data_IF_376565735433
#
_entry.id   IF_376565735433
#
_cell.length_a   1.000
_cell.length_b   1.000
_cell.length_c   1.000
_cell.angle_alpha   90.00
_cell.angle_beta   90.00
_cell.angle_gamma   90.00
#
_symmetry.space_group_name_H-M   'P 1'
#
loop_
_entity.id
_entity.type
_entity.pdbx_description
1 polymer ?
#
# COMPACT_ATOMS: atom_id res chain seq x y z
N UNK A 1 22.77 -34.89 -15.50
CA UNK A 1 23.63 -33.94 -14.21
C UNK A 1 22.53 -32.89 -14.38
N UNK A 2 22.13 -32.64 -12.97
CA UNK A 2 21.10 -31.12 -12.81
C UNK A 2 22.70 -30.34 -12.50
N UNK A 3 22.85 -28.75 -13.31
CA UNK A 3 23.34 -28.40 -12.35
C UNK A 3 23.21 -27.50 -11.36
N UNK A 4 24.39 -27.48 -10.95
CA UNK A 4 24.18 -26.90 -9.32
C UNK A 4 23.96 -25.70 -10.00
N UNK A 5 22.81 -24.99 -9.62
CA UNK A 5 22.69 -23.41 -9.92
C UNK A 5 23.40 -23.14 -8.60
N UNK A 6 24.28 -22.27 -8.36
CA UNK A 6 24.85 -21.64 -7.04
C UNK A 6 24.16 -20.13 -7.13
N UNK A 7 22.62 -20.24 -5.45
CA UNK A 7 22.16 -19.13 -5.29
C UNK A 7 23.26 -18.51 -4.92
N UNK A 8 23.16 -16.99 -4.85
CA UNK A 8 24.08 -15.76 -4.49
C UNK A 8 23.50 -15.78 -3.29
N UNK A 9 24.32 -14.89 -2.37
CA UNK A 9 23.58 -14.30 -1.07
C UNK A 9 22.12 -13.59 -1.00
N UNK A 10 21.63 -13.06 -2.12
CA UNK A 10 20.35 -12.81 -1.63
C UNK A 10 19.42 -13.65 -1.71
N UNK A 11 19.52 -14.43 -2.74
CA UNK A 11 18.82 -16.05 -2.29
C UNK A 11 18.99 -16.76 -0.91
N UNK A 12 20.48 -16.55 -0.43
CA UNK A 12 20.40 -17.00 0.63
C UNK A 12 19.61 -16.32 1.88
N UNK A 13 19.42 -14.81 1.64
CA UNK A 13 18.94 -14.66 2.38
C UNK A 13 17.35 -14.68 2.41
N UNK A 14 16.65 -14.19 1.42
CA UNK A 14 15.16 -15.44 1.27
C UNK A 14 15.17 -16.09 1.91
N UNK A 15 15.74 -17.63 1.68
CA UNK A 15 15.57 -18.80 2.35
C UNK A 15 16.00 -18.94 3.36
N UNK A 16 16.70 -17.93 4.43
CA UNK A 16 17.25 -17.89 5.94
C UNK A 16 16.18 -17.46 6.74
N UNK A 17 15.60 -15.96 6.30
CA UNK A 17 14.58 -15.56 6.75
C UNK A 17 13.56 -16.27 6.91
N UNK A 18 12.77 -17.10 6.06
CA UNK A 18 11.62 -18.10 5.80
C UNK A 18 12.18 -19.25 6.82
N UNK A 19 13.29 -20.09 7.36
CA UNK A 19 14.03 -20.96 7.47
C UNK A 19 13.89 -20.64 9.30
N UNK A 20 14.25 -19.05 9.78
CA UNK A 20 14.85 -18.35 10.94
C UNK A 20 12.88 -18.54 11.12
N UNK A 21 11.75 -18.11 10.67
CA UNK A 21 10.33 -17.95 10.95
C UNK A 21 9.80 -19.26 11.35
N UNK A 22 10.38 -20.06 10.22
CA UNK A 22 9.82 -21.36 10.59
C UNK A 22 10.30 -21.86 12.22
N UNK A 23 11.43 -21.81 12.28
CA UNK A 23 12.46 -22.43 13.20
C UNK A 23 11.18 -21.51 15.00
N UNK A 24 11.21 -20.17 14.93
CA UNK A 24 11.34 -19.02 16.13
C UNK A 24 9.35 -19.76 16.16
N UNK A 25 8.94 -19.93 15.15
CA UNK A 25 7.28 -20.15 15.58
C UNK A 25 6.73 -21.97 15.81
N UNK A 26 7.89 -23.23 15.94
CA UNK A 26 8.01 -24.22 16.24
C UNK A 26 7.22 -24.72 14.79
N UNK A 27 7.25 -24.47 13.47
CA UNK A 27 6.63 -24.71 12.27
C UNK A 27 4.99 -23.97 12.32
N UNK A 28 4.79 -23.80 13.03
CA UNK A 28 2.80 -22.94 13.32
C UNK A 28 2.73 -21.55 12.55
N UNK A 29 3.89 -20.86 12.08
CA UNK A 29 3.49 -19.29 11.55
C UNK A 29 3.62 -19.80 10.33
N UNK A 30 2.74 -19.23 9.15
CA UNK A 30 2.58 -19.35 7.58
C UNK A 30 2.94 -17.65 7.18
N UNK A 31 4.36 -18.13 6.61
CA UNK A 31 4.25 -16.98 6.20
C UNK A 31 3.93 -16.69 4.88
N UNK A 32 2.80 -15.18 4.33
CA UNK A 32 2.57 -14.89 3.28
C UNK A 32 3.37 -13.62 2.42
N UNK A 33 2.82 -13.36 1.29
CA UNK A 33 3.66 -13.23 0.41
C UNK A 33 4.42 -11.63 0.67
N UNK A 34 3.25 -11.08 1.46
CA UNK A 34 3.63 -9.26 1.84
C UNK A 34 4.61 -9.48 2.89
N UNK A 35 4.03 -10.20 4.01
CA UNK A 35 4.77 -10.80 5.12
C UNK A 35 6.48 -10.67 5.10
N UNK A 36 6.71 -12.12 3.53
CA UNK A 36 7.73 -12.27 3.17
C UNK A 36 8.56 -11.28 2.79
N UNK A 37 8.10 -10.29 1.75
CA UNK A 37 8.81 -9.12 1.63
C UNK A 37 9.42 -8.28 2.19
N UNK A 38 8.47 -7.81 3.39
CA UNK A 38 9.00 -7.09 4.36
C UNK A 38 9.91 -7.62 5.38
N UNK A 39 10.01 -8.85 5.54
CA UNK A 39 10.71 -9.33 6.54
C UNK A 39 12.51 -10.00 5.51
N UNK A 40 12.10 -9.62 4.22
CA UNK A 40 13.75 -9.02 3.36
C UNK A 40 13.99 -8.19 2.94
N UNK A 41 12.99 -7.34 3.09
CA UNK A 41 13.71 -5.76 3.35
C UNK A 41 14.45 -5.41 4.31
N UNK A 42 13.60 -5.64 5.97
CA UNK A 42 14.06 -5.00 6.93
C UNK A 42 15.06 -5.90 7.11
N UNK A 43 15.63 -7.42 6.85
CA UNK A 43 16.44 -7.77 6.87
C UNK A 43 17.62 -7.24 5.93
N UNK A 44 17.61 -6.73 4.42
CA UNK A 44 18.41 -6.13 3.77
C UNK A 44 18.79 -4.39 4.43
N UNK A 45 17.88 -4.14 5.35
CA UNK A 45 18.11 -2.97 5.38
C UNK A 45 19.15 -3.34 7.04
N UNK A 46 18.88 -3.84 7.95
CA UNK A 46 19.83 -4.21 8.74
C UNK A 46 21.15 -4.75 8.42
N UNK A 47 21.38 -5.29 7.16
CA UNK A 47 22.36 -5.40 6.47
C UNK A 47 22.92 -4.63 5.94
N UNK A 48 22.33 -3.37 5.57
CA UNK A 48 22.93 -2.12 4.75
C UNK A 48 23.44 -1.66 5.58
N UNK A 49 23.06 -1.49 6.98
CA UNK A 49 23.58 -0.97 8.21
C UNK A 49 25.04 -1.50 8.64
N UNK A 50 25.20 -2.86 8.62
CA UNK A 50 26.61 -3.83 9.03
C UNK A 50 27.45 -3.74 8.02
N UNK A 51 27.15 -2.81 6.43
CA UNK A 51 27.95 -2.62 5.69
C UNK A 51 27.62 -3.79 4.45
N UNK A 52 27.21 -4.62 4.57
CA UNK A 52 26.75 -5.52 3.20
C UNK A 52 25.60 -5.09 2.16
N UNK A 53 25.63 -4.51 2.23
CA UNK A 53 24.05 -3.92 1.12
C UNK A 53 24.92 -4.22 -0.33
N UNK A 54 25.81 -4.41 -0.66
CA UNK A 54 26.59 -4.24 -1.88
C UNK A 54 26.52 -5.30 -2.45
N UNK A 55 26.87 -6.78 -1.52
CA UNK A 55 27.46 -8.43 -1.52
C UNK A 55 25.89 -9.07 -1.63
N UNK A 56 24.78 -8.33 -1.11
CA UNK A 56 23.58 -9.14 -0.94
C UNK A 56 22.68 -9.38 -2.34
N UNK A 57 22.93 -7.93 -3.10
CA UNK A 57 22.17 -8.57 -4.42
C UNK A 57 21.11 -8.71 -4.55
N UNK A 58 19.81 -8.07 -3.69
CA UNK A 58 18.77 -8.62 -3.57
C UNK A 58 17.85 -7.20 -4.63
N UNK A 59 17.32 -7.70 -6.07
CA UNK A 59 16.41 -6.99 -6.82
C UNK A 59 15.03 -6.85 -5.68
N UNK A 60 15.05 -5.81 -5.16
CA UNK A 60 14.00 -4.98 -4.76
C UNK A 60 13.46 -3.60 -5.61
N UNK A 61 11.78 -3.41 -5.10
CA UNK A 61 11.08 -2.48 -5.44
C UNK A 61 9.93 -2.15 -4.68
N UNK A 62 9.93 -0.45 -4.46
CA UNK A 62 8.75 0.03 -3.99
C UNK A 62 7.49 -0.41 -4.59
N UNK A 63 6.34 -0.94 -4.12
CA UNK A 63 5.48 -1.21 -4.93
C UNK A 63 4.25 -0.76 -3.84
N UNK A 64 2.70 -1.54 -4.30
CA UNK A 64 1.72 -1.37 -3.29
C UNK A 64 1.54 -1.17 -1.96
N UNK A 65 2.46 -2.03 -1.60
CA UNK A 65 2.68 -2.55 -0.09
C UNK A 65 4.04 -2.11 0.17
N UNK A 66 4.75 -1.08 -0.18
CA UNK A 66 6.35 -0.74 0.45
C UNK A 66 7.13 -1.91 -0.46
N UNK A 67 8.22 -1.99 -0.18
CA UNK A 67 9.29 -2.63 -0.64
C UNK A 67 9.32 -4.37 -0.87
N UNK A 68 9.13 -4.92 -2.28
CA UNK A 68 8.84 -6.34 -2.64
C UNK A 68 10.02 -6.51 -3.29
N UNK A 69 10.59 -8.00 -2.93
CA UNK A 69 11.34 -8.64 -3.64
C UNK A 69 11.23 -9.19 -5.61
N UNK A 70 11.85 -8.28 -6.26
CA UNK A 70 11.49 -8.23 -7.55
C UNK A 70 11.86 -9.64 -8.46
N UNK A 71 11.71 -10.92 -8.96
CA UNK A 71 11.52 -11.52 -9.32
C UNK A 71 11.33 -12.79 -9.44
N UNK A 72 11.57 -14.15 -10.15
CA UNK A 72 11.16 -15.31 -9.77
C UNK A 72 11.14 -16.14 -8.73
N UNK A 73 10.46 -16.45 -7.88
CA UNK A 73 10.55 -16.81 -6.48
C UNK A 73 11.84 -18.25 -6.63
N UNK A 74 11.79 -18.77 -7.40
CA UNK A 74 12.50 -20.05 -7.54
C UNK A 74 13.89 -19.73 -7.63
N UNK A 75 14.36 -17.93 -8.26
CA UNK A 75 15.79 -17.56 -8.10
C UNK A 75 16.13 -17.64 -6.88
N UNK A 76 15.49 -17.20 -5.73
CA UNK A 76 15.27 -16.80 -4.38
C UNK A 76 15.48 -18.22 -3.41
N UNK A 77 15.42 -19.53 -3.96
CA UNK A 77 15.35 -20.35 -3.17
C UNK A 77 14.06 -20.57 -2.07
N UNK A 78 12.59 -19.93 -2.69
CA UNK A 78 11.65 -19.93 -1.98
C UNK A 78 10.83 -20.52 -3.62
N UNK A 79 9.82 -21.20 -2.78
CA UNK A 79 8.27 -21.17 -3.80
C UNK A 79 7.06 -20.93 -2.99
N UNK A 80 6.35 -20.39 -4.39
CA UNK A 80 4.61 -19.74 -4.04
C UNK A 80 4.02 -20.66 -4.03
N UNK A 81 3.12 -20.72 -3.10
CA UNK A 81 1.86 -21.46 -3.20
C UNK A 81 0.47 -20.94 -2.52
N UNK A 82 -0.63 -20.63 -3.59
CA UNK A 82 -1.52 -19.90 -3.58
C UNK A 82 -2.64 -20.43 -2.51
N UNK A 83 -3.39 -20.35 -1.58
CA UNK A 83 -4.73 -20.56 -1.33
C UNK A 83 -5.96 -19.84 -0.80
N UNK A 84 -6.60 -19.61 -0.35
CA UNK A 84 -7.67 -18.95 0.05
C UNK A 84 -7.81 -17.54 0.78
N UNK A 85 -6.61 -17.93 1.67
CA UNK A 85 -5.86 -16.62 2.02
C UNK A 85 -4.94 -15.40 1.45
N UNK A 86 -3.84 -16.24 0.51
CA UNK A 86 -3.45 -15.50 -0.63
C UNK A 86 -1.89 -16.17 -0.68
N UNK A 87 -0.92 -15.94 -1.18
CA UNK A 87 0.06 -16.74 -1.65
C UNK A 87 1.00 -16.52 -0.07
N UNK A 88 1.47 -18.06 -0.04
CA UNK A 88 2.16 -18.66 1.10
C UNK A 88 3.51 -18.83 0.31
N UNK A 89 4.46 -18.24 1.04
CA UNK A 89 5.98 -18.19 0.48
C UNK A 89 6.79 -19.22 1.24
N UNK A 90 7.43 -20.56 1.00
CA UNK A 90 7.85 -21.83 1.43
C UNK A 90 9.40 -21.65 0.90
N UNK A 91 10.39 -21.91 1.94
CA UNK A 91 11.51 -22.34 1.72
C UNK A 91 11.73 -23.66 0.96
N UNK A 92 12.87 -23.83 -0.56
CA UNK A 92 13.02 -24.99 -0.68
C UNK A 92 13.51 -25.56 0.04
N UNK A 93 13.67 -26.75 -0.33
CA UNK A 93 14.47 -28.13 0.61
C UNK A 93 16.25 -27.90 0.05
N UNK A 94 16.70 -26.64 0.17
CA UNK A 94 18.25 -26.53 -0.31
C UNK A 94 18.95 -27.06 0.97
N UNK A 95 19.95 -27.45 0.78
CA UNK A 95 21.56 -27.35 1.90
C UNK A 95 22.10 -25.82 1.54
N UNK A 96 22.76 -25.86 3.24
CA UNK A 96 23.55 -24.55 2.79
C UNK A 96 25.00 -24.48 1.85
N UNK A 97 25.14 -25.49 1.52
CA UNK A 97 25.83 -26.12 0.27
C UNK A 97 25.51 -25.54 -1.63
N UNK A 98 24.26 -25.46 -1.23
CA UNK A 98 23.93 -24.99 -2.32
C UNK A 98 23.86 -23.33 -2.88
N UNK A 99 24.45 -22.69 -1.41
CA UNK A 99 24.67 -20.93 -1.27
C UNK A 99 25.93 -20.52 -1.74
N UNK A 100 26.58 -20.04 -2.82
CA UNK A 100 27.87 -19.29 -3.12
C UNK A 100 28.02 -17.78 -2.40
N UNK A 101 28.47 -17.72 -0.86
CA UNK A 101 28.74 -16.77 -0.47
C UNK A 101 30.35 -17.18 0.66
N UNK A 102 30.45 -15.62 0.99
CA UNK A 102 32.09 -15.41 2.23
C UNK A 102 30.95 -15.68 3.51
N UNK A 103 31.99 -16.21 4.37
CA UNK A 103 31.66 -16.77 5.66
C UNK A 103 31.04 -15.66 6.65
N UNK A 104 31.28 -14.50 7.03
CA UNK A 104 31.03 -13.35 7.35
C UNK A 104 29.84 -12.78 7.16
N UNK A 105 29.34 -12.82 5.58
CA UNK A 105 28.39 -12.11 5.12
C UNK A 105 27.54 -13.59 5.33
N UNK A 106 27.90 -14.81 5.41
CA UNK A 106 26.46 -15.46 6.02
C UNK A 106 26.55 -15.16 7.52
N UNK A 107 27.34 -15.65 8.10
CA UNK A 107 27.40 -15.19 9.84
C UNK A 107 26.14 -14.15 10.55
N UNK A 108 26.21 -12.63 9.10
CA UNK A 108 25.56 -11.07 9.23
C UNK A 108 23.73 -11.83 8.74
N UNK A 109 24.11 -12.84 8.11
CA UNK A 109 22.21 -13.00 7.25
C UNK A 109 22.18 -13.77 8.40
N UNK A 110 22.28 -14.93 8.76
CA UNK A 110 21.96 -15.75 10.34
C UNK A 110 21.71 -14.75 11.26
N UNK A 111 22.49 -13.90 11.49
CA UNK A 111 22.40 -13.50 13.04
C UNK A 111 20.75 -12.67 12.98
N UNK A 112 20.83 -11.60 11.30
CA UNK A 112 19.57 -10.76 11.36
C UNK A 112 18.48 -11.43 11.18
N UNK A 113 18.39 -12.70 10.21
CA UNK A 113 16.97 -13.45 10.20
C UNK A 113 16.56 -14.05 11.62
N UNK A 114 17.33 -14.43 12.22
CA UNK A 114 17.07 -14.53 13.64
C UNK A 114 16.74 -13.79 14.60
N UNK A 115 17.44 -12.70 13.84
CA UNK A 115 16.61 -11.24 15.01
C UNK A 115 15.33 -10.95 14.27
N UNK A 116 15.18 -10.57 13.75
CA UNK A 116 13.84 -10.23 12.82
C UNK A 116 12.42 -11.97 13.29
N UNK A 117 13.19 -13.09 13.30
CA UNK A 117 12.22 -14.12 13.84
C UNK A 117 12.06 -14.11 14.90
N UNK A 118 12.97 -13.48 15.64
CA UNK A 118 12.35 -13.54 17.08
C UNK A 118 11.67 -12.13 17.65
N UNK A 119 11.63 -10.97 16.29
CA UNK A 119 10.60 -10.13 16.55
C UNK A 119 8.98 -10.63 16.33
N UNK A 120 9.01 -10.75 15.29
CA UNK A 120 7.79 -10.62 14.47
C UNK A 120 7.20 -12.20 14.31
N UNK A 121 8.32 -13.03 14.94
CA UNK A 121 7.07 -14.88 15.23
C UNK A 121 5.94 -15.02 16.30
N UNK A 122 5.66 -13.77 17.05
CA UNK A 122 3.98 -13.20 17.39
C UNK A 122 3.19 -12.47 16.72
N UNK A 123 3.68 -11.72 15.05
CA UNK A 123 2.71 -10.75 14.89
C UNK A 123 1.13 -12.07 14.28
N UNK A 124 0.19 -11.66 14.81
CA UNK A 124 -1.20 -12.28 13.64
C UNK A 124 -1.25 -11.16 12.53
N UNK A 125 -1.33 -11.52 11.32
CA UNK A 125 -1.09 -10.48 10.20
C UNK A 125 0.11 -9.56 9.88
N UNK A 126 -0.10 -9.27 9.08
CA UNK A 126 0.95 -8.37 8.11
C UNK A 126 1.15 -6.90 8.51
N UNK A 127 0.33 -6.11 8.89
CA UNK A 127 -0.22 -4.67 9.47
C UNK A 127 1.45 -4.25 10.47
N UNK A 128 1.45 -4.60 11.14
CA UNK A 128 3.13 -4.66 12.10
C UNK A 128 3.86 -4.47 11.51
N UNK A 129 4.10 -4.94 10.46
CA UNK A 129 5.67 -5.70 9.60
C UNK A 129 5.52 -4.53 9.02
N UNK A 130 4.65 -3.92 8.12
CA UNK A 130 4.46 -3.09 7.22
C UNK A 130 3.80 -1.64 7.99
N UNK A 131 3.29 -1.56 8.44
CA UNK A 131 3.39 -0.12 9.80
C UNK A 131 5.12 -0.16 10.02
N UNK A 132 5.98 -0.91 10.58
CA UNK A 132 7.06 -0.45 11.01
C UNK A 132 8.11 -0.48 9.68
N UNK A 133 7.60 -0.96 8.52
CA UNK A 133 8.49 -0.43 7.17
C UNK A 133 7.84 0.54 6.37
N UNK A 134 6.95 1.48 6.97
CA UNK A 134 6.70 2.50 6.17
C UNK A 134 7.27 3.61 7.03
N UNK A 135 7.19 3.22 8.55
CA UNK A 135 7.88 4.38 9.78
C UNK A 135 9.16 4.78 9.58
N UNK A 136 9.68 3.48 9.31
CA UNK A 136 11.50 3.79 9.57
C UNK A 136 11.64 3.97 8.34
N UNK A 137 11.26 3.76 6.98
CA UNK A 137 11.65 3.37 5.31
C UNK A 137 10.99 3.81 4.59
N UNK A 138 10.09 4.91 4.74
CA UNK A 138 9.00 5.34 3.34
C UNK A 138 9.55 6.68 2.68
N UNK A 139 9.73 6.30 1.46
CA UNK A 139 11.24 7.17 0.66
C UNK A 139 10.79 8.27 0.52
N UNK A 140 9.63 8.46 0.89
CA UNK A 140 8.89 10.39 1.40
C UNK A 140 8.01 10.65 2.35
N UNK A 141 7.76 11.63 2.96
CA UNK A 141 6.85 11.72 3.85
C UNK A 141 5.44 12.00 3.04
N UNK A 142 5.56 11.81 1.79
CA UNK A 142 3.78 11.75 0.97
C UNK A 142 3.59 10.20 0.77
N UNK A 143 4.57 9.19 1.27
CA UNK A 143 4.65 7.92 1.08
C UNK A 143 4.11 6.93 2.07
N UNK A 144 5.07 7.53 3.42
CA UNK A 144 4.13 7.71 5.00
C UNK A 144 2.88 8.18 4.86
N UNK A 145 2.56 9.26 5.03
CA UNK A 145 0.97 9.96 4.84
C UNK A 145 0.13 9.23 4.14
N UNK A 146 0.75 9.00 2.60
CA UNK A 146 -0.26 8.28 1.89
C UNK A 146 -0.73 6.61 2.32
N UNK A 147 -0.14 5.96 3.03
CA UNK A 147 -0.02 5.03 3.76
C UNK A 147 -0.91 5.36 5.04
N UNK A 148 -1.19 6.02 6.23
CA UNK A 148 -1.83 6.59 6.83
C UNK A 148 -3.16 6.55 6.52
N UNK A 149 -3.39 7.74 5.56
CA UNK A 149 -4.79 8.09 4.79
C UNK A 149 -5.18 7.19 4.58
N UNK A 150 -4.67 5.54 4.04
CA UNK A 150 -5.63 4.75 3.33
C UNK A 150 -6.03 4.05 4.76
N UNK A 151 -5.39 3.58 5.43
CA UNK A 151 -5.52 3.01 7.27
C UNK A 151 -6.95 3.25 7.51
N UNK A 152 -7.36 5.00 7.73
CA UNK A 152 -8.53 5.90 8.05
C UNK A 152 -9.30 5.82 6.55
N UNK A 153 -9.39 5.88 5.92
CA UNK A 153 -10.12 5.18 4.59
C UNK A 153 -10.72 3.92 4.82
N UNK A 154 -9.96 3.09 5.04
CA UNK A 154 -10.30 1.45 4.93
C UNK A 154 -10.88 1.36 6.46
N UNK A 155 -10.63 2.06 7.37
CA UNK A 155 -11.44 1.74 8.79
C UNK A 155 -12.84 3.21 8.82
N UNK A 156 -13.45 3.45 7.78
CA UNK A 156 -14.35 3.88 7.43
C UNK A 156 -15.84 2.74 6.85
N UNK A 157 -15.22 2.12 6.67
CA UNK A 157 -15.83 0.64 6.14
C UNK A 157 -17.23 0.54 6.94
N UNK A 158 -18.30 0.65 6.15
CA UNK A 158 -19.80 -0.29 7.34
C UNK A 158 -19.89 -1.23 7.91
N UNK A 159 -18.74 -1.76 7.61
CA UNK A 159 -19.06 -3.61 8.26
C UNK A 159 -18.45 -3.06 9.40
N UNK A 160 -17.60 -2.31 10.44
CA UNK A 160 -17.00 -1.73 11.41
C UNK A 160 -17.49 -1.63 12.86
N UNK A 161 -19.02 -0.58 12.06
CA UNK A 161 -19.11 1.01 12.73
C UNK A 161 -20.14 0.06 13.69
N UNK A 162 -20.18 0.21 15.34
CA UNK A 162 -21.65 -0.26 16.29
C UNK A 162 -22.41 -0.10 15.57
N UNK A 163 -24.07 -0.41 14.99
CA UNK A 163 -24.94 0.17 15.19
C UNK A 163 -25.25 1.30 15.67
N UNK A 164 -24.75 1.56 16.83
CA UNK A 164 -25.08 3.10 17.77
C UNK A 164 -24.20 4.17 17.51
N UNK A 165 -23.30 3.84 16.27
CA UNK A 165 -22.89 5.59 15.72
C UNK A 165 -23.27 5.63 14.84
N UNK A 166 -24.13 4.86 14.25
CA UNK A 166 -24.99 5.02 12.90
C UNK A 166 -26.56 5.51 13.24
N UNK A 167 -26.72 5.62 14.37
CA UNK A 167 -28.16 6.48 15.13
C UNK A 167 -28.41 7.75 15.02
N UNK A 168 -26.64 8.11 15.67
CA UNK A 168 -26.52 9.85 15.99
C UNK A 168 -25.86 10.65 15.41
N UNK A 169 -25.79 10.43 14.15
CA UNK A 169 -24.41 11.26 13.45
C UNK A 169 -25.64 11.39 11.80
N UNK A 170 -25.94 12.87 11.35
CA UNK A 170 -26.11 12.97 10.25
C UNK A 170 -24.84 12.92 9.38
N UNK A 171 -25.20 11.87 8.36
CA UNK A 171 -24.43 10.75 7.52
C UNK A 171 -23.30 11.84 7.00
N UNK A 172 -22.88 12.67 6.59
CA UNK A 172 -22.16 13.67 5.36
C UNK A 172 -21.13 14.16 6.04
N UNK A 173 -21.39 14.82 7.95
CA UNK A 173 -20.20 15.77 7.82
C UNK A 173 -19.40 15.20 8.57
N UNK A 174 -19.51 14.06 8.97
CA UNK A 174 -18.69 12.97 10.10
C UNK A 174 -17.69 12.51 9.24
N UNK A 175 -18.22 12.12 7.99
CA UNK A 175 -16.70 11.57 7.26
C UNK A 175 -15.55 12.19 6.65
N UNK A 176 -16.11 13.59 5.76
CA UNK A 176 -15.57 14.18 5.02
C UNK A 176 -14.57 15.36 6.57
N UNK A 177 -14.79 15.05 7.88
CA UNK A 177 -14.32 16.09 9.06
C UNK A 177 -12.78 14.87 8.87
N UNK A 178 -13.21 13.85 8.95
CA UNK A 178 -12.15 12.61 9.38
C UNK A 178 -10.84 12.72 7.88
N UNK A 179 -11.57 13.18 6.77
CA UNK A 179 -10.78 12.51 5.87
C UNK A 179 -9.60 13.57 5.50
N UNK A 180 -10.35 14.68 5.59
CA UNK A 180 -10.04 16.39 5.22
C UNK A 180 -8.37 16.45 5.28
N UNK A 181 -8.32 16.44 6.86
CA UNK A 181 -6.95 16.46 7.25
C UNK A 181 -6.17 15.85 6.67
N UNK A 182 -6.14 14.28 6.23
CA UNK A 182 -5.02 13.39 5.77
C UNK A 182 -4.74 14.03 4.33
N UNK A 183 -6.17 14.35 3.56
CA UNK A 183 -5.86 15.01 1.54
C UNK A 183 -5.41 16.55 2.22
N UNK A 184 -5.57 17.09 3.23
CA UNK A 184 -4.69 18.59 3.40
C UNK A 184 -2.66 18.09 3.47
N UNK A 185 -2.47 16.92 4.32
CA UNK A 185 -1.19 16.40 4.81
C UNK A 185 -0.38 16.02 3.31
N UNK A 186 -1.31 15.36 2.47
CA UNK A 186 -0.91 14.19 1.51
C UNK A 186 -0.37 15.80 0.33
N UNK A 187 -1.44 16.82 0.23
CA UNK A 187 -0.73 17.83 -1.09
C UNK A 187 -0.14 18.56 -0.24
N UNK A 188 -0.02 19.07 0.84
CA UNK A 188 1.91 19.27 1.72
C UNK A 188 2.76 18.31 0.93
N UNK A 189 2.78 17.11 1.55
CA UNK A 189 3.79 16.40 1.66
C UNK A 189 4.26 15.97 -0.02
N UNK A 190 3.32 16.16 -1.24
CA UNK A 190 3.74 15.68 -2.20
C UNK A 190 4.80 15.89 -3.16
N UNK A 191 5.55 15.63 -3.22
CA UNK A 191 7.29 15.49 -3.56
C UNK A 191 7.70 15.87 -4.87
N UNK A 192 6.61 17.20 -5.92
CA UNK A 192 6.59 17.19 -6.86
C UNK A 192 7.64 17.40 -7.78
N UNK A 193 8.80 17.62 -7.22
CA UNK A 193 9.93 17.42 -8.15
C UNK A 193 10.40 16.09 -8.62
N UNK A 194 9.81 15.27 -7.54
CA UNK A 194 10.56 13.75 -7.52
C UNK A 194 9.46 12.59 -8.40
N UNK A 195 8.35 13.68 -8.34
CA UNK A 195 7.04 12.77 -8.57
C UNK A 195 6.28 13.44 -10.04
N UNK A 196 6.68 14.46 -10.43
CA UNK A 196 6.43 14.99 -11.32
C UNK A 196 5.18 14.31 -12.94
N UNK A 197 5.67 13.07 -13.07
CA UNK A 197 4.66 12.54 -13.92
C UNK A 197 3.36 12.21 -13.35
N UNK A 198 3.33 11.83 -12.20
CA UNK A 198 1.89 11.52 -11.75
C UNK A 198 1.05 12.57 -11.06
N UNK A 199 2.10 13.80 -11.08
CA UNK A 199 1.67 15.46 -10.41
C UNK A 199 -0.05 15.31 -10.88
N UNK A 200 0.02 15.43 -12.31
CA UNK A 200 -1.04 16.07 -13.12
C UNK A 200 -2.68 14.99 -12.47
N UNK A 201 -2.09 14.11 -12.49
CA UNK A 201 -3.24 12.92 -11.78
C UNK A 201 -3.62 12.61 -9.87
N UNK A 202 -2.63 12.82 -9.45
CA UNK A 202 -2.74 13.49 -7.99
C UNK A 202 -3.50 14.60 -7.83
N UNK A 203 -3.35 15.66 -8.63
CA UNK A 203 -4.33 16.77 -8.23
C UNK A 203 -5.62 16.80 -9.01
N UNK A 204 -5.95 15.99 -9.83
CA UNK A 204 -7.22 15.27 -10.41
C UNK A 204 -8.24 14.49 -9.32
N UNK A 205 -7.19 13.48 -8.84
CA UNK A 205 -7.57 12.63 -7.81
C UNK A 205 -8.01 13.46 -6.30
N UNK A 206 -7.25 14.53 -5.99
CA UNK A 206 -7.07 14.73 -4.34
C UNK A 206 -8.54 16.02 -5.08
N UNK A 207 -8.69 16.41 -6.11
CA UNK A 207 -10.56 17.23 -6.57
C UNK A 207 -11.70 16.79 -6.21
N UNK A 208 -11.37 15.27 -7.24
CA UNK A 208 -12.66 14.05 -7.04
C UNK A 208 -12.87 13.44 -5.61
N UNK A 209 -11.80 13.25 -5.11
CA UNK A 209 -11.96 12.13 -3.50
C UNK A 209 -12.28 13.61 -2.62
N UNK A 210 -12.19 14.75 -2.57
CA UNK A 210 -12.94 15.34 -1.86
C UNK A 210 -14.08 16.03 -2.35
N UNK A 211 -14.69 15.34 -3.20
CA UNK A 211 -16.04 15.63 -3.55
C UNK A 211 -16.96 14.68 -3.21
N UNK A 212 -16.03 13.11 -3.20
CA UNK A 212 -16.86 11.97 -3.04
C UNK A 212 -17.02 11.75 -1.35
N UNK A 213 -16.19 12.24 -1.62
CA UNK A 213 -15.97 12.37 0.67
C UNK A 213 -16.99 14.03 0.87
N UNK A 214 -17.72 14.38 0.18
CA UNK A 214 -18.32 15.57 0.52
C UNK A 214 -20.04 14.97 0.58
N UNK A 215 -19.95 14.02 -0.37
CA UNK A 215 -21.32 13.40 -0.97
C UNK A 215 -21.25 12.32 -0.07
N UNK A 216 -20.41 11.57 0.75
CA UNK A 216 -20.61 10.63 1.94
C UNK A 216 -20.49 9.72 1.43
N UNK A 217 -20.04 9.38 0.02
CA UNK A 217 -19.93 8.42 -0.87
C UNK A 217 -18.15 7.29 0.05
N UNK A 218 -18.38 6.64 0.16
CA UNK A 218 -17.09 6.18 1.07
C UNK A 218 -16.65 4.98 0.12
N UNK A 219 -17.51 4.01 -0.27
CA UNK A 219 -17.12 3.07 -1.30
C UNK A 219 -16.09 3.68 -2.39
N UNK A 220 -16.66 4.74 -2.98
CA UNK A 220 -16.04 5.33 -4.14
C UNK A 220 -14.40 6.05 -3.40
N UNK A 221 -14.66 6.65 -2.43
CA UNK A 221 -13.51 7.65 -2.11
C UNK A 221 -12.11 6.54 -1.95
N UNK A 222 -12.62 4.60 -1.60
CA UNK A 222 -11.74 4.35 -0.85
C UNK A 222 -11.03 3.56 -2.15
N UNK A 223 -12.32 3.13 -2.89
CA UNK A 223 -11.71 2.14 -4.95
C UNK A 223 -10.98 3.52 -5.39
N UNK A 224 -11.43 4.75 -5.66
CA UNK A 224 -10.27 5.51 -6.14
C UNK A 224 -9.13 5.94 -5.87
N UNK A 225 -9.02 5.89 -4.37
CA UNK A 225 -7.73 5.99 -3.75
C UNK A 225 -6.99 4.58 -4.03
N UNK A 226 -7.28 3.70 -4.02
CA UNK A 226 -6.85 2.42 -4.37
C UNK A 226 -6.39 2.36 -5.76
N UNK A 227 -6.97 2.69 -6.52
CA UNK A 227 -6.70 3.10 -8.06
C UNK A 227 -5.92 4.27 -8.32
N UNK A 228 -5.90 5.07 -7.52
CA UNK A 228 -4.76 6.32 -7.43
C UNK A 228 -3.28 5.92 -7.04
N UNK A 229 -3.13 5.08 -6.23
CA UNK A 229 -2.04 4.31 -5.80
C UNK A 229 -1.41 3.23 -6.26
N UNK A 230 -2.03 2.40 -6.81
CA UNK A 230 -1.85 1.62 -8.13
C UNK A 230 -1.22 2.05 -9.26
N UNK A 231 -1.75 3.17 -9.76
CA UNK A 231 -1.26 4.01 -10.88
C UNK A 231 -0.12 4.80 -10.34
N UNK A 232 0.24 5.30 -9.33
CA UNK A 232 1.32 5.91 -8.49
C UNK A 232 2.39 5.19 -8.57
N UNK A 233 2.14 3.70 -7.67
CA UNK A 233 3.17 2.73 -7.76
C UNK A 233 3.66 2.39 -8.63
N UNK A 234 2.73 2.25 -9.79
CA UNK A 234 3.69 1.49 -11.21
C UNK A 234 4.43 3.04 -11.92
N UNK A 235 3.87 3.56 -11.98
CA UNK A 235 4.51 5.34 -12.68
C UNK A 235 5.59 5.80 -11.77
N UNK A 236 5.66 5.89 -10.71
CA UNK A 236 6.75 6.64 -9.60
C UNK A 236 7.58 5.80 -8.76
N UNK A 237 6.96 5.16 -8.07
CA UNK A 237 7.72 4.56 -6.80
C UNK A 237 8.59 3.46 -7.37
N UNK A 238 8.27 2.29 -8.13
CA UNK A 238 8.99 1.31 -8.95
C UNK A 238 9.99 1.80 -9.57
N UNK A 239 9.95 2.91 -10.01
CA UNK A 239 10.84 3.26 -10.75
C UNK A 239 12.10 4.41 -10.41
N UNK A 240 11.39 4.99 -9.24
CA UNK A 240 12.30 5.92 -8.28
C UNK A 240 13.10 5.31 -7.26
N UNK A 241 12.12 4.02 -6.12
CA UNK A 241 12.77 3.32 -5.40
C UNK A 241 12.98 1.95 -5.67
N UNK A 242 14.27 1.71 -6.51
CA UNK A 242 14.42 -0.02 -6.68
C UNK A 242 16.01 0.22 -6.13
N UNK A 243 16.58 -1.23 -5.69
CA UNK A 243 17.47 -1.60 -5.84
C UNK A 243 17.97 -2.76 -6.93
N UNK A 244 18.63 -2.92 -7.19
CA UNK A 244 19.40 -3.87 -8.08
C UNK A 244 18.51 -4.41 -9.11
N UNK A 245 17.63 -3.58 -9.87
CA UNK A 245 16.88 -3.37 -10.57
C UNK A 245 17.76 -3.69 -12.17
N UNK A 246 17.12 -4.37 -13.11
CA UNK A 246 18.54 -4.18 -14.69
C UNK A 246 17.53 -3.37 -15.37
N UNK A 247 18.98 -2.58 -15.88
CA UNK A 247 18.50 -1.46 -16.80
C UNK A 247 17.19 -1.50 -17.85
N UNK A 248 17.24 -2.88 -18.43
CA UNK A 248 15.94 -3.18 -19.23
C UNK A 248 14.67 -3.05 -18.48
N UNK A 249 14.22 -3.82 -17.06
CA UNK A 249 13.51 -3.81 -16.64
C UNK A 249 12.73 -2.19 -16.45
N UNK A 250 14.09 -1.04 -15.89
CA UNK A 250 13.45 -0.02 -15.67
C UNK A 250 13.04 0.71 -16.60
N UNK A 251 13.38 0.47 -17.70
CA UNK A 251 13.18 0.95 -19.45
C UNK A 251 11.52 0.85 -19.99
N UNK A 252 11.38 -0.44 -19.52
CA UNK A 252 10.29 -1.35 -19.52
C UNK A 252 9.30 -0.57 -18.88
N UNK A 253 9.46 -0.23 -17.64
CA UNK A 253 8.14 0.57 -16.85
C UNK A 253 8.17 1.67 -16.89
N UNK A 254 9.54 2.40 -17.65
CA UNK A 254 9.49 4.00 -17.80
C UNK A 254 8.56 4.10 -19.20
N UNK A 255 8.70 3.04 -20.32
CA UNK A 255 7.56 3.16 -21.51
C UNK A 255 5.87 2.89 -21.00
N UNK A 256 6.05 2.26 -19.94
CA UNK A 256 4.47 1.73 -19.65
C UNK A 256 4.09 2.57 -18.55
N UNK A 257 4.41 4.06 -18.42
CA UNK A 257 4.18 4.84 -17.55
C UNK A 257 2.53 5.38 -18.34
N UNK A 258 2.34 5.99 -19.23
CA UNK A 258 1.72 6.71 -20.24
C UNK A 258 0.08 5.80 -20.37
N UNK A 259 0.27 4.44 -20.46
CA UNK A 259 -1.00 3.10 -20.19
C UNK A 259 -1.15 3.18 -18.79
N UNK A 260 -0.29 3.13 -17.65
CA UNK A 260 -1.32 2.87 -16.48
C UNK A 260 -2.00 4.81 -16.32
N UNK A 261 -1.36 5.76 -16.75
CA UNK A 261 -2.05 6.93 -16.06
C UNK A 261 -3.59 6.57 -17.12
N UNK A 262 -3.45 6.45 -18.13
CA UNK A 262 -4.26 6.68 -19.24
C UNK A 262 -5.92 5.52 -18.69
N UNK A 263 -5.14 4.22 -18.33
CA UNK A 263 -6.02 3.86 -17.18
C UNK A 263 -6.90 4.30 -16.06
N UNK A 264 -5.92 4.63 -15.44
CA UNK A 264 -6.30 5.47 -14.38
C UNK A 264 -7.40 7.08 -14.43
N UNK A 265 -6.78 7.76 -15.54
CA UNK A 265 -7.48 8.79 -15.94
C UNK A 265 -9.29 8.09 -16.48
N UNK A 266 -9.11 6.75 -17.10
CA UNK A 266 -10.87 6.66 -17.48
C UNK A 266 -11.18 6.18 -16.24
N UNK A 267 -11.00 5.75 -15.26
CA UNK A 267 -11.71 5.18 -13.96
C UNK A 267 -11.73 6.85 -13.35
N UNK A 268 -11.11 7.53 -12.94
CA UNK A 268 -11.50 8.99 -13.03
C UNK A 268 -12.06 9.88 -13.31
N UNK A 269 -12.83 9.60 -14.53
CA UNK A 269 -13.75 10.27 -15.64
C UNK A 269 -15.32 10.01 -14.82
N UNK A 270 -15.01 8.27 -14.89
CA UNK A 270 -16.32 7.41 -14.25
C UNK A 270 -16.51 8.06 -12.81
N UNK A 271 -15.77 8.53 -11.91
CA UNK A 271 -16.10 8.54 -10.22
C UNK A 271 -16.36 10.33 -10.29
N UNK A 272 -15.74 10.84 -11.61
CA UNK A 272 -15.84 12.65 -11.67
C UNK A 272 -17.13 12.92 -11.92
N UNK A 273 -17.72 11.60 -13.04
CA UNK A 273 -19.71 11.77 -13.39
C UNK A 273 -20.29 11.44 -12.21
N UNK A 274 -20.29 10.51 -11.39
CA UNK A 274 -21.03 10.38 -10.09
C UNK A 274 -20.84 11.29 -9.48
N UNK A 275 -19.32 12.16 -9.32
CA UNK A 275 -19.46 13.14 -7.53
C UNK A 275 -20.24 14.25 -8.08
N UNK A 276 -20.74 14.36 -9.94
CA UNK A 276 -21.34 15.54 -10.02
C UNK A 276 -22.97 15.30 -9.89
N UNK A 277 -23.65 14.20 -10.31
CA UNK A 277 -24.54 13.75 -10.81
C UNK A 277 -25.15 14.06 -8.95
N UNK A 278 -24.63 12.93 -8.01
CA UNK A 278 -25.08 13.24 -7.25
C UNK A 278 -24.98 14.24 -6.03
N UNK A 279 -24.15 15.68 -6.74
CA UNK A 279 -24.17 16.48 -6.37
C UNK A 279 -25.57 17.44 -6.72
N UNK A 280 -26.05 17.51 -8.01
CA UNK A 280 -27.31 17.99 -8.70
C UNK A 280 -28.64 17.75 -7.72
N UNK A 281 -28.04 15.94 -7.29
CA UNK A 281 -29.91 15.58 -6.73
C UNK A 281 -29.65 16.35 -5.72
N UNK A 282 -28.47 16.74 -4.72
CA UNK A 282 -28.41 17.18 -4.08
C UNK A 282 -28.76 18.29 -3.15
N UNK A 283 -28.10 19.64 -4.23
CA UNK A 283 -28.75 20.65 -4.62
C UNK A 283 -30.44 20.99 -5.29
N UNK A 284 -30.71 20.21 -5.66
CA UNK A 284 -32.45 19.99 -6.06
C UNK A 284 -33.14 19.40 -4.72
N UNK A 285 -32.69 18.44 -3.99
CA UNK A 285 -33.67 18.08 -2.46
C UNK A 285 -33.24 19.27 -1.66
N UNK A 286 -32.41 19.84 -1.68
CA UNK A 286 -31.97 21.50 -0.47
C UNK A 286 -32.68 22.51 -1.55
N UNK A 287 -32.71 22.49 -2.52
CA UNK A 287 -34.03 23.64 -2.97
C UNK A 287 -35.55 23.41 -2.86
N UNK A 288 -35.86 21.99 -2.90
CA UNK A 288 -37.19 21.21 -2.75
C UNK A 288 -37.32 21.68 -1.33
N UNK A 289 -36.52 21.20 -0.01
CA UNK A 289 -36.63 21.51 1.51
C UNK A 289 -36.31 23.01 1.83
N UNK A 290 -36.24 23.71 1.04
CA UNK A 290 -36.21 25.41 1.29
C UNK A 290 -37.65 25.84 0.92
N UNK A 291 -38.21 25.50 0.01
CA UNK A 291 -39.23 26.02 -1.00
C UNK A 291 -40.45 25.27 0.33
N UNK A 292 -40.07 24.09 0.21
CA UNK A 292 -41.02 23.44 1.84
C UNK A 292 -40.93 24.43 2.59
N UNK A 293 -40.34 24.58 3.31
CA UNK A 293 -40.00 25.16 4.54
C UNK A 293 -40.62 26.73 4.60
N UNK A 294 -40.55 27.80 3.27
CA UNK A 294 -41.13 28.71 3.15
C UNK A 294 -42.34 28.25 3.02
N UNK A 295 -43.30 27.60 2.58
CA UNK A 295 -44.61 27.53 2.52
C UNK A 295 -45.09 27.31 3.61
N UNK A 296 -44.23 26.63 4.83
CA UNK A 296 -45.06 26.22 5.59
C UNK A 296 -45.20 27.54 6.92
N UNK A 297 -44.26 28.25 6.29
CA UNK A 297 -43.86 29.55 7.53
C UNK A 297 -44.71 30.74 7.01
N UNK A 298 -45.09 30.46 5.80
CA UNK A 298 -46.01 31.31 5.02
C UNK A 298 -47.74 30.96 5.32
N UNK A 299 -47.84 29.64 5.72
CA UNK A 299 -49.46 29.21 6.09
C UNK A 299 -49.33 29.12 7.44
N UNK A 300 -48.34 29.31 8.14
CA UNK A 300 -48.37 29.11 9.68
C UNK A 300 -48.49 31.37 10.01
N UNK A 301 -48.64 31.90 9.07
CA UNK A 301 -48.41 33.38 9.26
C UNK A 301 -50.22 33.81 8.76
N UNK A 302 -50.51 33.04 7.54
CA UNK A 302 -52.14 33.61 7.41
C UNK A 302 -53.10 33.01 8.41
N UNK A 303 -52.25 31.57 9.23
CA UNK A 303 -53.64 31.79 10.48
C UNK A 303 -53.89 32.06 11.56
N UNK A 304 -52.42 33.40 11.29
CA UNK A 304 -52.39 34.11 12.89
C UNK A 304 -53.21 35.51 12.51
N UNK A 305 -53.33 35.66 11.55
CA UNK A 305 -54.22 37.66 11.40
C UNK A 305 -55.98 36.65 10.71
#
# INVERSE_FOLDING_TARGET
MAGSSDFGPGAFLCHQVLRQMERASDGNKIVYETEFNKLCFLAYKELEEDGFADEVQLPMRWYQFGMEVWGQPEAFGVLYQSDDRGTKVIPQTLSDSAFSLREDLREAIHRVARKLAGEYKHSYGTDIIVDDSYDDYAPTSFVNSYHEYRKIIEGLEPNQQSLTQFLDSEPSEGHISTVRPHLEMLVSDYPQSMYDEAYPEFKQWDSVVRQLAKNGDVEAVISLSEAFWEMFSRVELRVHHNVDIPAETLADWILERDKHKESFRSQLTEYREVALEEREETNHLEQISESYSETVRQMSRDEMD
#
